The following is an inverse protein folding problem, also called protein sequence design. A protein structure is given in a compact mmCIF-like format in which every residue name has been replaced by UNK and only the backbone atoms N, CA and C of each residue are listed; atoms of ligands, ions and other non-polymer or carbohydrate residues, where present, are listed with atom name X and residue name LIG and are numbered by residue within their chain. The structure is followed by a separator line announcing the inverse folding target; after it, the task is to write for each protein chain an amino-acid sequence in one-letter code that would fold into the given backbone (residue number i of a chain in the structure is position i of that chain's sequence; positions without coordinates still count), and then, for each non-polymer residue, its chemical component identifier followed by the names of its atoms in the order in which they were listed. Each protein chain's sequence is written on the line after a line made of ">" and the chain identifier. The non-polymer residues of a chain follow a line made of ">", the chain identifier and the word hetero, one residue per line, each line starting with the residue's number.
data_IF_252161146303
#
_entry.id   IF_252161146303
#
_cell.length_a   1.000
_cell.length_b   1.000
_cell.length_c   1.000
_cell.angle_alpha   90.00
_cell.angle_beta   90.00
_cell.angle_gamma   90.00
#
_symmetry.space_group_name_H-M   'P 1'
#
loop_
_entity.id
_entity.type
_entity.pdbx_description
1 polymer ?
#
# COMPACT_ATOMS: atom_id res chain seq x y z
N UNK A 1 -2.57 -15.77 -66.35
CA UNK A 1 -1.66 -14.23 -66.27
C UNK A 1 -1.95 -14.45 -64.89
N UNK A 2 -1.38 -14.85 -64.07
CA UNK A 2 -1.35 -15.05 -62.30
C UNK A 2 -0.72 -13.73 -61.89
N UNK A 3 -1.40 -13.16 -60.99
CA UNK A 3 -0.78 -11.84 -60.12
C UNK A 3 -0.67 -12.37 -58.90
N UNK A 4 0.83 -12.57 -58.60
CA UNK A 4 1.18 -12.64 -56.90
C UNK A 4 0.92 -11.44 -56.28
N UNK A 5 0.57 -11.32 -55.12
CA UNK A 5 0.17 -10.22 -54.42
C UNK A 5 1.33 -10.52 -53.34
N UNK A 6 2.60 -9.85 -53.35
CA UNK A 6 3.87 -9.29 -52.21
C UNK A 6 2.90 -8.84 -51.02
N UNK A 7 3.19 -9.69 -50.40
CA UNK A 7 2.38 -9.16 -48.57
C UNK A 7 4.48 -8.65 -48.20
N UNK A 8 3.91 -7.03 -47.76
CA UNK A 8 5.35 -6.62 -47.09
C UNK A 8 4.97 -6.79 -45.39
N UNK A 9 5.42 -7.54 -44.66
CA UNK A 9 5.53 -7.38 -43.32
C UNK A 9 6.54 -6.16 -42.87
N UNK A 10 5.65 -5.82 -42.08
CA UNK A 10 6.30 -4.30 -41.33
C UNK A 10 6.58 -4.79 -40.30
N UNK A 11 8.04 -5.31 -39.53
CA UNK A 11 8.74 -5.43 -38.53
C UNK A 11 8.56 -4.37 -37.39
N UNK A 12 6.96 -4.59 -36.37
CA UNK A 12 7.70 -3.50 -35.48
C UNK A 12 8.06 -3.98 -34.52
N UNK A 13 10.16 -3.50 -34.60
CA UNK A 13 10.72 -3.36 -33.44
C UNK A 13 9.66 -2.45 -32.15
N UNK A 14 9.66 -3.72 -31.30
CA UNK A 14 9.40 -3.31 -29.62
C UNK A 14 10.55 -3.44 -29.53
N UNK A 15 10.72 -1.70 -28.78
CA UNK A 15 11.52 -1.03 -28.49
C UNK A 15 11.19 -1.47 -26.59
N UNK A 16 11.76 -2.48 -26.27
CA UNK A 16 11.64 -2.68 -24.85
C UNK A 16 12.47 -2.04 -23.97
N UNK A 17 12.10 -0.99 -23.71
CA UNK A 17 12.62 0.27 -22.67
C UNK A 17 12.73 -0.68 -21.53
N UNK A 18 14.05 -1.15 -21.32
CA UNK A 18 14.16 -1.59 -20.12
C UNK A 18 14.98 -0.85 -19.08
N UNK A 19 14.14 -0.29 -18.24
CA UNK A 19 14.06 0.83 -17.07
C UNK A 19 15.04 -0.03 -16.06
N UNK A 20 16.35 0.79 -16.17
CA UNK A 20 17.31 0.82 -15.08
C UNK A 20 16.60 0.70 -13.72
N UNK A 21 17.01 -0.43 -13.00
CA UNK A 21 16.22 -0.43 -11.50
C UNK A 21 17.15 0.53 -10.83
N UNK A 22 16.39 1.55 -9.90
CA UNK A 22 16.26 2.63 -9.22
C UNK A 22 18.25 2.12 -8.62
N UNK A 23 19.02 3.39 -8.68
CA UNK A 23 20.36 2.93 -8.00
C UNK A 23 19.78 3.31 -6.36
N UNK A 24 20.25 2.42 -5.58
CA UNK A 24 20.25 2.05 -4.01
C UNK A 24 21.08 3.13 -3.27
N UNK A 25 20.84 4.08 -2.57
CA UNK A 25 21.73 4.62 -1.65
C UNK A 25 21.68 3.68 -0.15
N UNK A 26 22.93 3.88 0.23
CA UNK A 26 22.90 3.35 1.93
C UNK A 26 21.80 4.74 2.55
N UNK A 27 21.11 4.57 3.08
CA UNK A 27 20.92 5.58 3.89
C UNK A 27 21.08 5.30 5.72
N UNK A 28 21.85 5.76 6.46
CA UNK A 28 22.59 5.83 7.75
C UNK A 28 21.67 6.24 8.40
N UNK A 29 21.63 5.74 9.52
CA UNK A 29 20.99 5.97 11.27
C UNK A 29 20.84 7.05 10.90
N UNK A 30 19.82 7.62 12.14
CA UNK A 30 19.40 9.09 12.76
C UNK A 30 19.78 9.45 13.82
N UNK A 31 20.68 8.50 14.52
CA UNK A 31 21.39 8.46 15.63
C UNK A 31 23.00 8.69 15.96
N UNK A 32 23.98 8.04 16.67
CA UNK A 32 25.06 8.17 16.75
C UNK A 32 25.85 7.78 15.78
N UNK A 33 26.98 7.83 14.97
CA UNK A 33 27.49 7.40 13.89
C UNK A 33 28.32 6.49 14.16
N UNK A 34 27.99 6.00 15.17
CA UNK A 34 29.17 4.71 15.44
C UNK A 34 27.54 3.82 15.74
N UNK A 35 26.93 3.42 16.15
CA UNK A 35 25.94 3.08 16.31
C UNK A 35 24.64 2.54 15.10
N UNK A 36 24.80 3.39 14.17
CA UNK A 36 24.31 3.15 12.41
C UNK A 36 25.37 2.15 11.67
N UNK A 37 25.84 1.45 12.70
CA UNK A 37 26.80 0.53 12.05
C UNK A 37 26.36 -0.87 11.96
N UNK A 38 25.31 -0.90 13.27
CA UNK A 38 24.75 -2.00 13.83
C UNK A 38 23.52 -2.55 13.13
N UNK A 39 23.30 -1.60 12.18
CA UNK A 39 21.79 -1.79 10.59
C UNK A 39 21.38 0.09 9.80
N UNK A 40 21.29 -0.19 8.58
CA UNK A 40 21.13 0.66 7.94
C UNK A 40 20.07 0.38 7.00
N UNK A 41 19.30 1.42 6.80
CA UNK A 41 18.85 1.37 5.22
C UNK A 41 19.17 1.23 3.90
N UNK A 42 18.42 0.65 3.10
CA UNK A 42 18.98 0.71 1.77
C UNK A 42 17.58 1.55 1.05
N UNK A 43 17.42 2.46 0.53
CA UNK A 43 16.45 3.08 -0.61
C UNK A 43 16.71 3.61 -1.66
N UNK A 44 16.07 4.03 -2.86
CA UNK A 44 16.36 4.93 -4.05
C UNK A 44 16.90 5.90 -3.51
N UNK A 45 17.70 6.46 -5.07
CA UNK A 45 18.05 8.11 -4.73
C UNK A 45 17.29 8.60 -4.33
N UNK A 46 17.80 9.98 -3.48
CA UNK A 46 16.43 10.75 -3.00
C UNK A 46 16.90 12.26 -3.40
N UNK A 47 16.36 13.02 -3.83
CA UNK A 47 16.38 14.64 -4.13
C UNK A 47 15.61 15.70 -3.28
N UNK A 48 16.82 16.33 -2.76
CA UNK A 48 17.98 16.67 -1.95
C UNK A 48 18.76 15.29 -1.66
N UNK A 49 20.10 14.98 -2.00
CA UNK A 49 20.58 14.13 -1.19
C UNK A 49 21.21 14.14 0.11
N UNK A 50 21.19 15.64 0.49
CA UNK A 50 21.37 16.08 1.85
C UNK A 50 20.64 15.63 2.91
N UNK A 51 19.46 15.26 2.35
CA UNK A 51 18.57 14.49 3.43
C UNK A 51 18.32 13.12 3.10
N UNK A 52 19.18 12.40 3.65
CA UNK A 52 18.95 10.90 2.63
C UNK A 52 17.85 10.08 3.68
N UNK A 53 17.59 10.48 5.12
CA UNK A 53 16.47 9.72 5.71
C UNK A 53 15.04 10.56 5.20
N UNK A 54 14.83 10.91 4.42
CA UNK A 54 13.85 11.57 4.11
C UNK A 54 12.81 11.46 2.31
N UNK A 55 13.08 10.83 2.09
CA UNK A 55 12.92 10.01 0.43
C UNK A 55 11.57 10.59 -0.04
N UNK A 56 11.47 11.88 -1.16
CA UNK A 56 10.93 12.30 -1.61
C UNK A 56 10.83 11.57 -2.80
N UNK A 57 9.43 11.16 -3.51
CA UNK A 57 9.36 10.99 -4.69
C UNK A 57 8.30 10.86 -5.14
N UNK A 58 8.29 11.03 -6.79
CA UNK A 58 6.86 11.28 -7.39
C UNK A 58 6.43 10.26 -8.27
N UNK A 59 4.62 10.03 -7.78
CA UNK A 59 3.98 8.81 -8.57
C UNK A 59 4.78 8.59 -10.17
N UNK A 60 5.39 7.51 -10.69
CA UNK A 60 5.37 7.63 -11.59
C UNK A 60 6.99 7.76 -12.27
N UNK A 61 7.79 8.64 -11.11
CA UNK A 61 9.61 8.73 -11.53
C UNK A 61 10.13 7.60 -11.27
N UNK A 62 10.55 7.00 -12.21
CA UNK A 62 11.48 5.65 -12.82
C UNK A 62 12.70 5.55 -11.66
N UNK A 63 12.79 6.71 -11.37
CA UNK A 63 14.60 6.74 -10.24
C UNK A 63 14.04 6.53 -8.90
N UNK A 64 12.61 6.42 -8.23
CA UNK A 64 12.65 5.85 -7.48
C UNK A 64 11.00 5.44 -6.73
N UNK A 65 10.20 5.50 -7.99
CA UNK A 65 9.22 4.57 -8.08
C UNK A 65 9.24 3.28 -9.36
N UNK A 66 9.39 2.25 -8.28
CA UNK A 66 10.21 0.98 -8.70
C UNK A 66 9.26 0.62 -10.08
N UNK A 67 7.58 1.30 -10.28
CA UNK A 67 6.97 0.02 -11.09
C UNK A 67 6.76 1.52 -12.51
N UNK A 68 7.36 3.17 -12.01
CA UNK A 68 7.71 3.98 -13.05
C UNK A 68 6.31 4.23 -13.86
N UNK A 69 4.90 4.21 -13.35
CA UNK A 69 3.65 4.02 -13.39
C UNK A 69 2.79 5.12 -13.03
N UNK A 70 2.23 6.05 -13.50
CA UNK A 70 1.34 7.43 -12.76
C UNK A 70 0.46 6.30 -12.30
N UNK A 71 0.10 5.99 -10.99
CA UNK A 71 -1.07 5.33 -10.59
C UNK A 71 -1.74 5.38 -9.35
N UNK A 72 -1.04 6.88 -9.27
CA UNK A 72 -1.35 7.20 -7.53
C UNK A 72 -0.42 6.23 -6.33
N UNK A 73 0.35 5.50 -6.54
CA UNK A 73 1.17 4.99 -5.51
C UNK A 73 2.56 4.49 -5.45
N UNK A 74 3.32 5.35 -5.02
CA UNK A 74 4.81 5.74 -5.19
C UNK A 74 4.96 4.01 -4.83
N UNK A 75 5.67 3.10 -5.54
CA UNK A 75 6.63 1.78 -4.99
C UNK A 75 7.91 1.94 -5.04
N UNK A 76 8.15 1.70 -3.78
CA UNK A 76 9.75 2.06 -3.49
C UNK A 76 10.18 0.83 -2.33
N UNK A 77 11.29 0.45 -3.09
CA UNK A 77 12.23 -0.04 -2.41
C UNK A 77 13.29 -0.14 -1.33
N UNK A 78 12.57 -1.13 -0.37
CA UNK A 78 13.25 -0.55 1.18
C UNK A 78 14.29 -2.11 1.03
N UNK A 79 14.89 -1.94 1.50
CA UNK A 79 16.31 -3.25 2.36
C UNK A 79 16.68 -2.59 3.64
N UNK A 80 17.04 -3.28 4.51
CA UNK A 80 17.95 -3.71 5.81
C UNK A 80 19.33 -4.35 5.74
N UNK A 81 20.35 -3.84 5.49
CA UNK A 81 21.55 -3.97 6.20
C UNK A 81 22.39 -3.89 7.45
N UNK A 82 22.54 -5.07 8.06
CA UNK A 82 23.34 -5.26 9.16
C UNK A 82 24.90 -5.12 9.42
N UNK A 83 25.46 -5.04 10.08
CA UNK A 83 26.48 -4.98 10.37
C UNK A 83 27.10 -4.18 9.55
N UNK A 84 26.70 -2.74 9.34
CA UNK A 84 27.40 -2.04 7.66
C UNK A 84 28.41 -1.20 8.15
N UNK A 85 29.36 -1.43 7.14
CA UNK A 85 30.37 -0.99 6.43
C UNK A 85 30.49 0.27 5.94
N UNK A 86 29.77 1.24 5.97
CA UNK A 86 29.58 2.23 4.55
C UNK A 86 29.99 3.60 5.11
N UNK A 87 30.92 3.37 6.46
CA UNK A 87 31.66 4.95 6.70
C UNK A 87 32.73 4.06 7.78
N UNK A 88 33.72 4.76 7.23
CA UNK A 88 34.72 4.48 7.73
C UNK A 88 35.07 4.51 9.56
N UNK A 89 33.78 5.33 9.96
CA UNK A 89 33.78 5.17 11.43
C UNK A 89 33.15 4.05 11.59
N UNK A 90 32.57 3.04 11.05
CA UNK A 90 31.89 1.80 11.54
C UNK A 90 32.86 0.75 12.22
N UNK A 91 32.97 0.68 13.28
CA UNK A 91 33.57 -0.22 14.33
C UNK A 91 32.76 -0.92 15.37
N UNK A 92 31.52 -0.38 15.25
CA UNK A 92 30.30 -1.81 15.68
C UNK A 92 30.09 -3.05 15.16
N UNK A 93 30.62 -3.87 15.54
CA UNK A 93 29.96 -5.20 14.93
C UNK A 93 29.34 -6.33 15.79
N UNK A 94 28.02 -7.19 15.42
CA UNK A 94 27.67 -7.87 16.59
C UNK A 94 26.22 -7.31 16.28
N UNK A 95 25.01 -7.69 16.00
CA UNK A 95 23.68 -7.57 15.80
C UNK A 95 22.56 -8.57 16.74
N UNK A 96 21.98 -8.70 17.83
CA UNK A 96 21.30 -9.12 18.60
C UNK A 96 20.07 -9.21 18.14
N UNK A 97 19.37 -8.20 17.77
CA UNK A 97 18.27 -7.63 17.20
C UNK A 97 17.56 -7.20 15.96
N UNK A 98 17.11 -6.91 15.40
CA UNK A 98 16.04 -5.57 14.47
C UNK A 98 14.98 -6.07 14.81
N UNK A 99 14.24 -5.28 15.01
CA UNK A 99 12.76 -4.59 15.17
C UNK A 99 11.95 -3.51 14.28
N UNK A 100 10.93 -3.93 13.36
CA UNK A 100 10.89 -3.14 12.70
C UNK A 100 9.76 -2.75 13.21
N UNK A 101 9.23 -1.46 13.39
CA UNK A 101 8.09 -1.19 13.79
C UNK A 101 6.95 -1.59 12.82
N UNK A 102 5.45 -1.41 13.82
CA UNK A 102 4.18 -1.76 12.81
C UNK A 102 4.60 -3.04 12.27
N UNK A 103 5.00 -3.76 12.51
CA UNK A 103 5.06 -5.14 11.70
C UNK A 103 4.36 -6.31 11.86
N UNK A 104 3.73 -5.68 13.04
CA UNK A 104 2.51 -7.36 13.83
C UNK A 104 1.04 -6.78 13.50
N UNK A 105 0.80 -7.51 13.00
CA UNK A 105 -0.68 -7.85 13.22
C UNK A 105 -1.71 -8.33 14.12
N UNK A 106 -1.73 -7.47 14.79
CA UNK A 106 -2.17 -7.43 16.55
C UNK A 106 -3.40 -6.78 16.94
N UNK A 107 -3.94 -5.37 15.80
CA UNK A 107 -4.67 -4.90 16.21
C UNK A 107 -3.92 -3.39 16.63
N UNK A 108 -2.76 -3.34 16.11
CA UNK A 108 -2.14 -1.85 15.68
C UNK A 108 -2.63 -1.03 15.05
N UNK A 109 -2.92 0.35 15.39
CA UNK A 109 -3.60 0.86 14.37
C UNK A 109 -3.27 1.38 13.19
N UNK A 110 -1.44 1.56 13.14
CA UNK A 110 -0.61 1.53 12.45
C UNK A 110 0.47 0.46 11.71
N UNK A 111 -0.68 -0.81 11.67
CA UNK A 111 0.11 -2.09 11.23
C UNK A 111 0.17 -1.34 9.38
N UNK A 112 1.30 -2.07 8.74
CA UNK A 112 1.40 -1.81 7.50
C UNK A 112 2.41 -3.56 6.95
N UNK A 113 1.61 -4.21 5.59
CA UNK A 113 1.73 -5.55 5.29
C UNK A 113 3.63 -5.31 5.05
N UNK A 114 3.88 -4.00 4.60
CA UNK A 114 5.23 -4.31 3.76
C UNK A 114 6.21 -4.04 5.58
N UNK A 115 5.67 -3.60 6.31
CA UNK A 115 7.12 -3.78 7.32
C UNK A 115 7.05 -5.03 8.12
N UNK A 116 5.71 -5.80 8.31
CA UNK A 116 5.79 -7.08 8.20
C UNK A 116 6.53 -7.90 7.66
N UNK A 117 6.30 -7.73 6.14
CA UNK A 117 7.62 -8.34 5.29
C UNK A 117 9.07 -7.77 5.08
N UNK A 118 9.16 -7.12 5.64
CA UNK A 118 10.57 -6.30 6.23
C UNK A 118 10.87 -6.89 7.35
N UNK A 119 9.79 -7.32 8.14
CA UNK A 119 10.62 -7.54 9.76
C UNK A 119 11.59 -9.51 9.16
N UNK A 120 10.02 -9.98 8.45
CA UNK A 120 10.28 -11.39 8.02
C UNK A 120 11.38 -11.73 7.19
N UNK A 121 12.08 -10.77 6.17
CA UNK A 121 12.98 -11.16 5.67
C UNK A 121 14.34 -10.99 6.36
N UNK A 122 13.94 -9.54 7.15
CA UNK A 122 15.27 -9.26 8.17
C UNK A 122 15.66 -10.66 9.04
N UNK A 123 14.51 -11.55 9.58
CA UNK A 123 14.83 -12.51 10.23
C UNK A 123 15.49 -13.70 9.78
N UNK A 124 14.53 -14.06 7.94
CA UNK A 124 15.51 -15.06 7.78
C UNK A 124 16.31 -14.86 6.81
N UNK A 125 16.59 -13.61 6.11
CA UNK A 125 17.97 -13.31 5.52
C UNK A 125 19.52 -13.05 5.93
N UNK A 126 18.84 -11.92 7.07
CA UNK A 126 20.45 -11.39 8.27
C UNK A 126 20.23 -12.54 9.28
N UNK A 127 18.98 -12.96 9.67
CA UNK A 127 19.09 -14.43 10.61
C UNK A 127 19.86 -13.83 12.12
N UNK A 128 19.52 -12.87 12.76
CA UNK A 128 20.19 -12.36 13.58
C UNK A 128 20.22 -13.57 15.26
N UNK A 129 20.88 -13.07 15.88
CA UNK A 129 21.90 -13.13 16.08
C UNK A 129 23.17 -12.99 15.19
N UNK A 130 23.91 -12.18 15.08
CA UNK A 130 24.69 -12.16 13.51
C UNK A 130 25.96 -11.46 13.59
N UNK A 131 27.36 -11.68 13.63
CA UNK A 131 28.49 -10.15 13.43
C UNK A 131 29.29 -10.44 12.13
N UNK A 132 28.24 -11.19 10.90
CA UNK A 132 28.87 -11.21 9.31
C UNK A 132 28.88 -9.10 8.89
N UNK A 133 29.40 -8.86 8.16
CA UNK A 133 29.01 -7.97 7.71
C UNK A 133 28.63 -7.55 6.65
N UNK A 134 27.81 -6.69 6.36
CA UNK A 134 27.38 -6.41 5.02
C UNK A 134 25.99 -7.29 4.80
N UNK A 135 25.68 -8.26 5.45
CA UNK A 135 24.45 -8.76 4.74
C UNK A 135 23.32 -8.11 5.12
N UNK A 136 22.50 -7.97 3.79
CA UNK A 136 21.54 -7.65 3.55
C UNK A 136 20.59 -8.18 3.12
N UNK A 137 19.05 -7.76 3.02
CA UNK A 137 18.18 -8.14 3.30
C UNK A 137 17.60 -8.04 1.38
N UNK A 138 16.87 -9.09 1.04
CA UNK A 138 16.61 -8.90 -0.40
C UNK A 138 15.44 -7.66 -0.55
N UNK A 139 14.95 -6.66 -1.30
CA UNK A 139 14.09 -5.59 -1.40
C UNK A 139 12.80 -6.05 -1.05
N UNK A 140 11.78 -4.93 -0.16
CA UNK A 140 10.71 -5.48 0.44
C UNK A 140 10.30 -3.67 -0.47
N UNK A 141 9.14 -4.05 -1.57
CA UNK A 141 8.23 -2.72 -1.85
C UNK A 141 7.41 -1.92 -0.96
N UNK A 142 7.76 -0.86 -0.10
CA UNK A 142 6.97 -0.21 0.23
C UNK A 142 5.51 0.64 -0.58
N UNK A 143 4.39 0.22 -0.84
CA UNK A 143 3.51 1.07 -1.15
C UNK A 143 3.15 2.44 0.15
N UNK A 144 3.41 3.36 -1.16
CA UNK A 144 2.62 4.88 -0.65
C UNK A 144 1.94 5.48 -1.46
N UNK A 145 0.50 5.34 -1.08
CA UNK A 145 -0.70 6.35 -2.04
C UNK A 145 -1.00 7.30 -1.61
N UNK A 146 -0.78 8.19 -2.80
CA UNK A 146 -1.68 9.62 -2.57
C UNK A 146 -2.59 9.82 -1.76
N UNK A 147 -2.97 10.76 -1.82
CA UNK A 147 -4.59 11.08 -1.47
C UNK A 147 -5.11 11.61 -2.41
N UNK A 148 -6.26 11.18 -2.63
CA UNK A 148 -6.71 11.66 -3.95
C UNK A 148 -7.29 10.64 -5.30
N UNK A 149 -7.91 11.19 -6.37
CA UNK A 149 -8.81 12.42 -6.34
C UNK A 149 -9.68 13.35 -5.65
N UNK A 150 -9.11 14.66 -5.13
CA UNK A 150 -10.55 15.08 -4.20
C UNK A 150 -11.82 15.63 -5.36
N UNK A 151 -12.97 16.40 -4.70
CA UNK A 151 -13.75 16.98 -5.52
C UNK A 151 -12.99 18.02 -5.67
N UNK A 152 -12.38 18.10 -7.47
CA UNK A 152 -12.06 19.19 -8.08
C UNK A 152 -10.47 18.18 -8.47
N UNK A 153 -10.49 17.65 -8.54
CA UNK A 153 -9.24 16.83 -9.28
C UNK A 153 -7.68 16.60 -8.66
N UNK A 154 -7.77 17.42 -7.27
CA UNK A 154 -6.44 17.28 -6.64
C UNK A 154 -6.35 16.25 -6.02
N UNK A 155 -4.92 16.33 -5.50
CA UNK A 155 -4.35 15.02 -5.16
C UNK A 155 -3.33 15.88 -4.02
N UNK A 156 -3.29 15.07 -2.73
CA UNK A 156 -2.59 15.50 -1.99
C UNK A 156 -1.26 14.61 -1.66
N UNK A 157 0.25 14.98 -1.38
CA UNK A 157 1.05 13.55 -1.13
C UNK A 157 0.38 13.19 0.20
N UNK A 158 0.99 11.57 0.05
CA UNK A 158 0.84 11.00 1.56
C UNK A 158 2.24 10.86 2.02
N UNK A 159 2.45 10.67 3.33
CA UNK A 159 3.74 9.77 4.08
C UNK A 159 3.97 8.49 4.55
N UNK A 160 4.72 7.99 4.44
CA UNK A 160 5.02 6.85 5.07
C UNK A 160 6.38 6.77 6.00
N UNK A 161 6.62 6.12 7.41
CA UNK A 161 7.68 6.29 8.07
C UNK A 161 7.69 4.63 8.48
N UNK A 162 9.12 4.16 8.27
CA UNK A 162 9.95 3.00 8.94
C UNK A 162 10.54 3.60 9.69
N UNK A 163 10.33 2.56 10.78
CA UNK A 163 11.01 2.71 11.89
C UNK A 163 11.80 1.39 12.55
N UNK A 164 12.98 1.81 12.54
CA UNK A 164 13.88 0.40 12.81
C UNK A 164 14.36 0.25 14.01
N UNK A 165 14.74 -1.02 15.37
CA UNK A 165 14.99 -0.99 16.75
C UNK A 165 16.26 -1.86 16.13
N UNK A 166 17.68 -1.55 16.43
CA UNK A 166 18.65 -2.31 16.28
C UNK A 166 19.14 -2.53 17.90
N UNK A 167 19.07 -3.86 18.39
CA UNK A 167 20.54 -4.01 19.59
C UNK A 167 21.22 -4.77 19.39
N UNK A 168 22.58 -4.62 19.70
CA UNK A 168 23.96 -4.94 19.67
C UNK A 168 23.90 -6.46 20.28
N UNK A 169 24.44 -7.60 20.24
CA UNK A 169 25.20 -8.37 21.10
C UNK A 169 26.18 -7.46 22.10
N UNK A 170 26.41 -8.57 23.50
CA UNK A 170 27.56 -7.56 23.95
C UNK A 170 28.46 -7.19 23.55
N UNK A 171 29.26 -6.43 23.47
CA UNK A 171 30.37 -5.53 22.88
C UNK A 171 31.10 -4.65 24.06
N UNK A 172 32.11 -4.80 24.51
CA UNK A 172 32.65 -4.80 25.76
C UNK A 172 31.68 -4.30 27.07
N UNK A 173 31.23 -4.99 27.30
CA UNK A 173 30.20 -5.38 28.54
C UNK A 173 29.31 -4.77 28.39
N UNK A 174 28.65 -3.84 27.01
CA UNK A 174 27.65 -3.07 27.20
C UNK A 174 26.69 -3.83 25.73
N UNK A 175 25.19 -3.35 25.71
CA UNK A 175 24.84 -3.39 24.92
C UNK A 175 23.91 -1.97 24.36
N UNK A 176 24.61 -1.93 23.00
CA UNK A 176 24.12 -0.99 22.00
C UNK A 176 22.99 -0.80 21.36
N UNK A 177 21.94 0.42 21.35
CA UNK A 177 20.53 0.56 21.24
C UNK A 177 20.54 1.49 20.46
N UNK A 178 20.36 1.44 18.50
CA UNK A 178 20.45 2.13 17.41
C UNK A 178 18.72 2.11 17.52
N UNK A 179 18.37 3.58 16.92
CA UNK A 179 17.23 3.14 16.16
C UNK A 179 17.16 4.73 15.28
N UNK A 180 16.59 3.96 14.30
CA UNK A 180 16.92 4.69 13.34
C UNK A 180 14.62 5.21 12.46
N UNK A 181 14.94 6.12 11.33
CA UNK A 181 13.71 6.70 11.09
C UNK A 181 14.09 7.09 9.48
N UNK A 182 13.63 5.92 8.59
CA UNK A 182 13.33 6.69 6.99
C UNK A 182 11.67 6.60 6.67
N UNK A 183 11.91 8.37 6.41
CA UNK A 183 10.95 8.66 5.75
C UNK A 183 10.73 8.69 4.31
N UNK A 184 9.22 8.30 3.81
CA UNK A 184 9.78 8.11 2.29
C UNK A 184 8.03 9.22 2.28
N UNK A 185 7.95 10.30 1.34
CA UNK A 185 6.91 11.11 0.62
C UNK A 185 6.71 10.65 -0.38
N UNK A 186 5.51 10.18 -0.96
CA UNK A 186 4.90 10.22 -2.25
C UNK A 186 4.14 11.66 -2.76
N UNK A 187 5.04 12.27 -3.56
CA UNK A 187 4.14 13.11 -4.44
C UNK A 187 3.34 12.85 -5.65
N UNK A 188 2.15 13.51 -5.68
CA UNK A 188 1.28 13.61 -6.97
C UNK A 188 2.35 13.72 -8.45
N UNK A 189 2.08 13.15 -9.15
CA UNK A 189 2.45 13.74 -10.66
C UNK A 189 2.20 14.65 -10.95
N UNK A 190 2.93 15.66 -11.72
CA UNK A 190 2.74 17.05 -12.28
C UNK A 190 1.25 17.33 -12.86
N UNK A 191 0.92 16.11 -13.47
CA UNK A 191 -0.41 16.14 -14.12
C UNK A 191 -1.28 15.09 -13.90
N UNK A 192 -1.16 14.41 -13.31
CA UNK A 192 -1.54 12.64 -12.91
C UNK A 192 -2.81 12.65 -12.13
N UNK A 193 -2.82 13.25 -11.58
CA UNK A 193 -4.32 13.41 -10.63
C UNK A 193 -5.84 13.40 -11.20
N UNK A 194 -5.99 12.55 -12.38
CA UNK A 194 -7.36 12.18 -12.80
C UNK A 194 -7.63 10.54 -12.56
N UNK A 195 -8.42 10.15 -12.17
CA UNK A 195 -9.03 9.32 -11.33
C UNK A 195 -8.70 7.99 -12.60
N UNK A 196 -9.02 8.58 -13.48
CA UNK A 196 -8.54 7.33 -14.68
C UNK A 196 -6.92 7.22 -15.03
N UNK A 197 -6.39 7.82 -14.94
CA UNK A 197 -5.09 7.56 -14.58
C UNK A 197 -4.74 6.90 -13.62
N UNK A 198 -5.36 7.07 -11.96
CA UNK A 198 -4.89 6.59 -11.08
C UNK A 198 -5.60 4.99 -10.78
N UNK A 199 -6.52 4.37 -11.45
CA UNK A 199 -7.22 3.43 -11.33
C UNK A 199 -7.66 2.82 -12.59
N UNK A 200 -7.67 1.32 -12.29
CA UNK A 200 -8.13 0.80 -13.92
C UNK A 200 -9.58 0.65 -13.86
N UNK A 201 -10.19 1.10 -12.83
CA UNK A 201 -11.72 0.78 -13.09
C UNK A 201 -12.55 1.42 -11.42
N UNK A 202 -14.12 1.54 -11.93
CA UNK A 202 -14.49 2.10 -10.68
C UNK A 202 -14.43 0.79 -9.74
N UNK A 203 -14.56 -0.55 -9.55
CA UNK A 203 -14.50 -0.96 -8.73
C UNK A 203 -12.67 -1.09 -8.08
N UNK A 204 -11.90 -0.85 -8.62
CA UNK A 204 -10.27 -0.53 -8.10
C UNK A 204 -10.51 0.82 -7.55
N UNK A 205 -10.99 1.59 -8.20
CA UNK A 205 -11.12 2.87 -6.79
C UNK A 205 -11.70 2.70 -5.82
N UNK A 206 -12.73 1.89 -5.50
CA UNK A 206 -13.76 1.80 -4.25
C UNK A 206 -12.44 0.88 -3.50
N UNK A 207 -12.13 0.00 -4.44
CA UNK A 207 -10.83 -0.93 -3.34
C UNK A 207 -9.64 0.02 -2.48
N UNK A 208 -9.08 1.05 -3.67
CA UNK A 208 -7.90 1.79 -3.19
C UNK A 208 -8.31 3.21 -2.18
N UNK A 209 -8.82 3.51 -2.67
CA UNK A 209 -9.46 4.72 -2.09
C UNK A 209 -10.27 4.76 -0.49
N UNK A 210 -11.50 3.74 -0.42
CA UNK A 210 -12.23 3.40 0.37
C UNK A 210 -11.65 2.16 1.32
N UNK A 211 -11.76 1.29 0.54
CA UNK A 211 -11.47 -0.36 1.58
C UNK A 211 -9.89 -0.39 2.02
N UNK A 212 -8.90 0.03 1.35
CA UNK A 212 -7.38 0.22 1.97
C UNK A 212 -7.02 1.23 3.11
N UNK A 213 -8.33 1.92 2.96
CA UNK A 213 -8.53 3.56 3.78
C UNK A 213 -8.54 3.21 4.67
N UNK A 214 -10.05 2.46 4.84
CA UNK A 214 -10.80 2.86 6.05
C UNK A 214 -11.63 1.79 6.55
N UNK A 215 -11.49 0.52 5.68
CA UNK A 215 -12.11 -0.56 5.95
C UNK A 215 -11.38 -1.90 6.34
N UNK A 216 -10.44 -2.41 5.02
CA UNK A 216 -9.25 -3.39 5.17
C UNK A 216 -7.93 -3.21 6.03
N UNK A 217 -8.70 -2.82 7.04
CA UNK A 217 -7.71 -2.16 8.49
C UNK A 217 -7.37 -3.20 9.22
N UNK A 218 -6.15 -3.01 9.97
CA UNK A 218 -5.42 -4.24 11.23
C UNK A 218 -6.90 -3.93 12.43
N UNK A 219 -7.54 -5.03 12.76
CA UNK A 219 -8.84 -5.22 13.78
C UNK A 219 -10.24 -4.54 12.84
N UNK A 220 -10.48 -4.90 11.34
CA UNK A 220 -11.20 -4.37 10.86
C UNK A 220 -12.06 -5.98 9.63
N UNK A 221 -11.96 -5.12 8.59
CA UNK A 221 -12.38 -6.13 7.68
C UNK A 221 -11.09 -7.09 6.63
N UNK A 222 -10.01 -7.04 7.53
CA UNK A 222 -9.27 -7.47 7.21
C UNK A 222 -8.91 -9.35 7.43
N UNK A 223 -7.70 -10.13 6.74
CA UNK A 223 -7.63 -11.31 6.41
C UNK A 223 -7.48 -11.91 7.94
N UNK A 224 -6.90 -11.49 9.26
CA UNK A 224 -7.25 -11.77 10.52
C UNK A 224 -8.22 -11.67 11.34
N UNK A 225 -9.04 -10.36 11.17
CA UNK A 225 -10.06 -9.85 12.16
C UNK A 225 -11.27 -10.83 11.42
N UNK A 226 -11.59 -10.32 10.16
CA UNK A 226 -12.92 -10.34 9.12
C UNK A 226 -13.83 -9.87 9.79
N UNK A 227 -14.07 -8.87 10.60
CA UNK A 227 -15.23 -8.33 10.98
C UNK A 227 -16.34 -8.53 10.30
N UNK A 228 -17.36 -9.05 10.97
CA UNK A 228 -18.72 -9.30 10.14
C UNK A 228 -18.97 -10.08 9.17
N UNK A 229 -17.49 -11.53 9.42
CA UNK A 229 -17.66 -12.12 8.52
C UNK A 229 -16.77 -11.53 7.24
N UNK A 230 -16.11 -10.61 7.07
CA UNK A 230 -16.23 -10.37 6.00
C UNK A 230 -14.86 -9.32 5.68
N UNK A 231 -14.05 -9.83 4.60
CA UNK A 231 -12.79 -9.80 4.19
C UNK A 231 -12.91 -8.51 2.93
N UNK A 232 -12.86 -7.29 2.91
CA UNK A 232 -11.99 -6.04 2.55
C UNK A 232 -10.64 -6.28 1.62
N UNK A 233 -9.87 -7.18 1.57
CA UNK A 233 -8.60 -7.11 1.57
C UNK A 233 -8.20 -7.30 -0.27
N UNK A 234 -7.68 -6.49 -1.37
CA UNK A 234 -7.57 -6.90 -2.36
C UNK A 234 -7.39 -8.24 -2.67
N UNK A 235 -8.05 -8.79 -4.08
CA UNK A 235 -8.23 -10.08 -4.49
C UNK A 235 -9.39 -10.81 -4.16
N UNK A 236 -9.79 -10.80 -2.57
CA UNK A 236 -11.20 -11.04 -1.85
C UNK A 236 -12.32 -10.43 -1.27
N UNK A 237 -12.14 -8.27 -1.64
CA UNK A 237 -13.50 -8.18 -1.28
C UNK A 237 -14.72 -8.07 -2.17
N UNK A 238 -14.34 -7.94 -3.72
CA UNK A 238 -15.74 -8.01 -4.74
C UNK A 238 -16.78 -9.80 -4.71
N UNK A 239 -16.08 -10.40 -4.05
CA UNK A 239 -17.10 -12.24 -4.34
C UNK A 239 -17.06 -11.92 -2.50
N UNK A 240 -16.96 -11.49 -1.67
CA UNK A 240 -16.84 -11.06 0.03
C UNK A 240 -18.07 -9.73 -0.39
N UNK A 241 -18.75 -9.42 -1.04
CA UNK A 241 -19.42 -8.24 -0.93
C UNK A 241 -20.90 -8.41 -2.31
N UNK A 242 -20.91 -8.74 -3.55
CA UNK A 242 -21.54 -8.82 -4.48
C UNK A 242 -22.58 -10.02 -4.32
N UNK A 243 -23.43 -9.59 -4.04
CA UNK A 243 -25.13 -10.78 -4.10
C UNK A 243 -24.33 -11.61 -2.03
N UNK A 244 -23.39 -11.30 -1.75
CA UNK A 244 -23.31 -11.88 -0.57
C UNK A 244 -24.29 -11.73 0.35
N UNK A 245 -24.31 -13.03 1.30
CA UNK A 245 -25.40 -12.85 2.74
C UNK A 245 -24.40 -11.91 3.19
N UNK A 246 -25.38 -10.92 4.32
CA UNK A 246 -24.65 -10.11 4.92
C UNK A 246 -24.78 -11.29 6.39
N UNK A 247 -23.76 -11.08 7.29
CA UNK A 247 -23.64 -11.32 8.80
C UNK A 247 -24.76 -11.06 10.05
N UNK A 248 -25.16 -9.70 9.37
CA UNK A 248 -26.35 -9.39 9.80
C UNK A 248 -27.47 -9.58 9.88
N UNK A 249 -28.03 -10.36 10.83
CA UNK A 249 -28.93 -10.96 10.66
C UNK A 249 -30.53 -10.54 10.34
N UNK A 250 -31.16 -9.60 11.11
CA UNK A 250 -31.80 -8.59 10.53
C UNK A 250 -31.82 -8.23 9.15
N UNK A 251 -30.55 -7.65 8.87
CA UNK A 251 -30.35 -7.64 6.68
C UNK A 251 -30.32 -8.88 6.06
N UNK A 252 -30.04 -10.07 7.07
CA UNK A 252 -30.48 -11.48 5.89
C UNK A 252 -31.93 -11.45 6.19
N UNK A 253 -32.29 -11.38 7.28
CA UNK A 253 -34.02 -11.81 6.97
C UNK A 253 -34.62 -11.04 6.49
N UNK A 254 -34.74 -9.66 6.13
CA UNK A 254 -35.02 -8.82 4.99
C UNK A 254 -34.78 -9.43 3.72
N UNK A 255 -33.89 -9.85 3.64
CA UNK A 255 -33.55 -10.20 1.99
C UNK A 255 -32.15 -9.37 1.37
N UNK A 256 -31.62 -8.47 2.66
CA UNK A 256 -30.59 -7.87 1.67
C UNK A 256 -28.64 -8.98 1.69
N UNK A 257 -28.83 -7.77 0.68
CA UNK A 257 -27.57 -8.55 0.26
C UNK A 257 -26.78 -7.31 1.11
N UNK A 258 -24.80 -7.74 0.85
CA UNK A 258 -23.63 -6.66 1.65
C UNK A 258 -23.97 -5.93 0.00
N UNK A 259 -23.96 -5.95 -1.19
CA UNK A 259 -24.37 -5.17 -2.23
C UNK A 259 -25.30 -5.78 -2.87
N UNK A 260 -26.42 -5.82 -3.52
CA UNK A 260 -27.76 -6.42 -3.76
C UNK A 260 -27.65 -5.84 -5.39
N UNK A 261 -27.34 -6.96 -6.17
CA UNK A 261 -27.67 -6.81 -7.85
C UNK A 261 -28.43 -7.76 -8.35
N UNK A 262 -29.02 -6.56 -9.05
CA UNK A 262 -30.72 -7.20 -9.88
C UNK A 262 -30.13 -8.04 -11.29
N UNK A 263 -29.14 -7.37 -11.91
CA UNK A 263 -29.06 -8.00 -13.13
C UNK A 263 -27.12 -7.28 -13.62
N UNK A 264 -26.80 -7.61 -14.53
CA UNK A 264 -25.41 -7.61 -15.10
C UNK A 264 -25.31 -5.68 -15.16
N UNK A 265 -26.11 -4.57 -15.05
CA UNK A 265 -26.59 -3.65 -15.34
C UNK A 265 -27.16 -2.73 -14.16
N UNK A 266 -27.35 -3.34 -13.70
CA UNK A 266 -28.68 -2.95 -12.36
C UNK A 266 -28.45 -2.77 -11.10
N UNK A 267 -28.21 -2.74 -10.02
CA UNK A 267 -28.61 -2.80 -8.86
C UNK A 267 -29.16 -2.29 -7.74
N UNK A 268 -29.54 -2.56 -6.98
CA UNK A 268 -30.45 -2.08 -5.85
C UNK A 268 -29.58 -1.20 -4.61
N UNK A 269 -29.38 0.17 -4.60
CA UNK A 269 -28.50 1.01 -3.47
C UNK A 269 -29.58 0.32 -1.95
N UNK A 270 -30.95 0.61 -2.37
CA UNK A 270 -31.70 0.70 -1.06
C UNK A 270 -31.78 -0.46 -0.08
N UNK A 271 -31.43 -1.93 -0.64
CA UNK A 271 -31.39 -3.10 -0.42
C UNK A 271 -29.75 -3.34 -0.05
N UNK A 272 -28.98 -2.43 -0.72
CA UNK A 272 -27.29 -3.05 -0.69
C UNK A 272 -27.14 -2.54 1.13
N UNK A 273 -26.40 -3.18 1.72
CA UNK A 273 -26.04 -3.21 3.16
C UNK A 273 -25.20 -2.70 3.61
N UNK A 274 -23.98 -2.44 2.39
CA UNK A 274 -22.63 -1.71 2.20
C UNK A 274 -23.40 -0.16 2.29
N UNK A 275 -23.64 0.22 0.93
CA UNK A 275 -23.95 1.53 1.12
C UNK A 275 -24.99 2.23 2.30
N UNK A 276 -26.00 1.27 2.78
CA UNK A 276 -26.20 1.50 4.33
C UNK A 276 -25.36 1.55 5.08
N UNK A 277 -24.48 0.78 5.37
CA UNK A 277 -23.39 1.23 6.84
C UNK A 277 -22.96 2.59 6.39
N UNK A 278 -22.73 3.14 4.83
CA UNK A 278 -21.74 4.57 4.63
C UNK A 278 -22.86 5.49 5.31
N UNK A 279 -24.47 5.23 5.17
CA UNK A 279 -24.91 6.43 4.86
C UNK A 279 -25.49 6.34 6.74
N UNK A 280 -25.52 5.98 6.81
CA UNK A 280 -26.01 5.41 8.83
C UNK A 280 -27.43 4.14 8.45
N UNK A 281 -27.14 3.28 9.02
CA UNK A 281 -27.90 2.39 8.96
C UNK A 281 -28.98 2.17 9.72
N UNK A 282 -30.59 1.69 8.95
CA UNK A 282 -31.64 1.13 9.65
C UNK A 282 -31.79 0.85 11.22
N UNK A 283 -32.29 1.02 11.87
CA UNK A 283 -32.06 0.37 13.33
C UNK A 283 -32.32 -1.17 13.33
N UNK A 284 -31.33 -1.73 14.30
CA UNK A 284 -31.11 -3.53 14.10
C UNK A 284 -29.90 -3.26 12.80
N UNK A 285 -29.69 -2.97 12.02
CA UNK A 285 -28.83 -3.38 11.00
C UNK A 285 -27.27 -2.65 11.16
N UNK A 286 -26.92 -2.96 12.85
CA UNK A 286 -25.55 -2.65 13.39
C UNK A 286 -25.14 -1.20 13.27
N UNK A 287 -24.33 -0.42 13.22
CA UNK A 287 -23.69 0.41 13.18
C UNK A 287 -23.38 1.16 12.11
N UNK A 288 -22.93 2.62 12.00
CA UNK A 288 -22.75 3.12 10.51
C UNK A 288 -20.88 2.91 10.27
N UNK A 289 -20.49 2.96 9.20
CA UNK A 289 -19.08 2.49 9.06
C UNK A 289 -18.41 3.74 8.18
N UNK A 290 -16.79 4.06 8.41
CA UNK A 290 -16.00 3.40 8.78
C UNK A 290 -16.68 3.57 11.06
N UNK A 291 -16.94 2.59 11.32
CA UNK A 291 -16.99 2.41 13.45
C UNK A 291 -16.11 3.43 13.86
N UNK A 292 -17.23 4.18 14.36
CA UNK A 292 -16.31 5.25 15.21
C UNK A 292 -14.70 5.99 14.99
N UNK A 293 -15.07 5.97 13.94
CA UNK A 293 -13.86 7.26 12.59
C UNK A 293 -15.24 8.16 12.04
N UNK A 294 -14.25 9.03 11.59
CA UNK A 294 -15.04 10.30 10.76
C UNK A 294 -16.07 9.86 9.46
N UNK A 295 -16.95 10.29 8.92
CA UNK A 295 -17.59 9.73 8.10
C UNK A 295 -16.92 9.64 6.70
N UNK A 296 -16.93 8.87 5.69
CA UNK A 296 -16.64 8.98 4.26
C UNK A 296 -16.85 10.23 3.80
N UNK A 297 -16.38 11.18 2.73
CA UNK A 297 -16.38 12.41 2.29
C UNK A 297 -17.90 11.96 1.11
N UNK A 298 -18.58 12.86 1.03
CA UNK A 298 -20.11 12.80 0.11
C UNK A 298 -19.79 12.02 -1.01
N UNK A 299 -18.69 12.67 -1.76
CA UNK A 299 -18.00 11.86 -3.11
C UNK A 299 -17.74 10.68 -3.20
N UNK A 300 -17.49 10.13 -2.26
CA UNK A 300 -16.58 9.06 -1.84
C UNK A 300 -17.95 7.44 -2.02
N UNK A 301 -18.89 8.03 -1.29
CA UNK A 301 -20.02 7.40 -0.90
C UNK A 301 -21.14 7.45 -2.38
N UNK A 302 -21.01 8.76 -3.04
CA UNK A 302 -21.68 8.79 -4.16
C UNK A 302 -20.50 7.38 -5.86
N UNK A 303 -19.79 7.77 -5.39
CA UNK A 303 -18.88 6.70 -6.43
C UNK A 303 -19.91 5.56 -5.95
N UNK A 304 -19.92 4.49 -4.49
CA UNK A 304 -20.23 3.63 -3.99
C UNK A 304 -21.88 3.50 -5.02
N UNK A 305 -22.22 4.53 -4.71
CA UNK A 305 -23.80 4.25 -5.19
C UNK A 305 -23.85 4.24 -6.48
N UNK A 306 -23.25 5.11 -7.17
CA UNK A 306 -23.03 4.53 -8.89
C UNK A 306 -22.74 3.63 -9.06
N UNK A 307 -21.87 3.08 -8.09
CA UNK A 307 -20.91 1.68 -9.10
C UNK A 307 -22.32 0.59 -8.60
N UNK A 308 -22.51 0.33 -7.33
CA UNK A 308 -24.08 -0.28 -7.40
C UNK A 308 -25.33 -0.26 -8.03
N UNK A 309 -25.66 0.93 -8.62
CA UNK A 309 -26.60 1.26 -8.95
C UNK A 309 -27.10 0.62 -10.74
N UNK A 310 -25.25 0.54 -11.08
CA UNK A 310 -24.93 0.05 -12.67
C UNK A 310 -24.41 -1.18 -12.38
N UNK A 311 -24.94 -1.87 -11.33
CA UNK A 311 -25.25 -3.37 -11.17
C UNK A 311 -23.29 -3.88 -10.95
N UNK A 312 -23.16 -2.56 -10.02
CA UNK A 312 -21.78 -3.24 -9.49
C UNK A 312 -20.72 -3.66 -10.31
N UNK A 313 -20.16 -3.94 -11.59
CA UNK A 313 -19.43 -4.57 -12.45
C UNK A 313 -17.93 -4.56 -11.62
N UNK A 314 -16.83 -5.36 -11.64
CA UNK A 314 -16.02 -5.61 -11.22
C UNK A 314 -14.62 -5.06 -11.87
N UNK A 315 -14.96 -4.66 -12.88
CA UNK A 315 -13.79 -4.13 -13.91
C UNK A 315 -14.49 -3.27 -14.84
N UNK A 316 -14.12 -1.97 -15.53
CA UNK A 316 -13.94 -1.30 -16.35
C UNK A 316 -14.61 0.34 -15.37
N UNK A 317 -15.32 1.29 -16.08
CA UNK A 317 -15.43 2.56 -15.94
C UNK A 317 -17.04 2.60 -15.82
N UNK A 318 -17.55 2.93 -14.69
CA UNK A 318 -19.11 3.34 -14.46
C UNK A 318 -19.13 4.83 -14.75
N UNK A 319 -20.09 4.95 -15.51
CA UNK A 319 -19.87 7.01 -15.77
C UNK A 319 -20.29 7.82 -14.47
N UNK A 320 -19.71 8.61 -14.35
CA UNK A 320 -19.68 9.62 -13.36
C UNK A 320 -18.99 9.35 -11.88
N UNK A 321 -18.23 8.19 -12.04
CA UNK A 321 -17.53 8.05 -11.36
C UNK A 321 -15.98 8.15 -11.47
N UNK A 322 -15.59 9.67 -11.93
CA UNK A 322 -14.20 10.17 -12.20
C UNK A 322 -14.01 11.13 -10.91
#
# INVERSE_FOLDING_TARGET
>A
MTRATCAVLAAVAIIAATARPAAAITVGGGGGARTDCLAVFQAPVNTPASHPRSIVCADGDPTCDADGVVNGVCAIAIAVCANSTFSPMCTLAGVQSITIAHARDDGDPKFDPAMQALQQRVQSEIDPPTSTTGLCTSPTTLRVPIRGPFGNGMCKPRKAVVDMVTLSTVIDGAVYRDADRLRVRCEPAPDGCTAQALFSGTFDRIQRQIFDQSCAVSGCHDSQSRAGDLLLEPGAAYTNLVDAAPANLNANAAGWKRVHVLDATTGDPDTSLLLQKLLGPPAGFGARMPFNRRPLDRALIDVVELWIAAGAPQTGWVPGTD
#
